data_IF_034313790965
#
_entry.id   IF_034313790965
#
_cell.length_a   1.000
_cell.length_b   1.000
_cell.length_c   1.000
_cell.angle_alpha   90.00
_cell.angle_beta   90.00
_cell.angle_gamma   90.00
#
_symmetry.space_group_name_H-M   'P 1'
#
loop_
_entity.id
_entity.type
_entity.pdbx_description
1 polymer ?
#
# COMPACT_ATOMS: atom_id res chain seq x y z
N UNK A 1 5.74 -11.58 -13.03
CA UNK A 1 5.45 -10.18 -12.88
C UNK A 1 5.25 -9.82 -12.08
N UNK A 2 5.37 -8.42 -11.70
CA UNK A 2 4.91 -7.50 -10.55
C UNK A 2 4.11 -6.10 -11.00
N UNK A 3 3.31 -5.88 -10.39
CA UNK A 3 2.25 -4.73 -10.26
C UNK A 3 3.10 -3.66 -9.12
N UNK A 4 3.46 -2.45 -9.67
CA UNK A 4 3.96 -1.11 -8.94
C UNK A 4 3.55 0.37 -9.33
N UNK A 5 2.82 0.42 -8.46
CA UNK A 5 2.46 2.46 -8.83
C UNK A 5 2.88 2.97 -7.84
N UNK A 6 3.32 4.46 -8.20
CA UNK A 6 3.45 5.37 -7.83
C UNK A 6 2.97 6.34 -7.48
N UNK A 7 2.48 7.01 -6.36
CA UNK A 7 0.68 7.81 -6.69
C UNK A 7 0.53 9.34 -6.22
N UNK A 8 0.42 9.99 -6.89
CA UNK A 8 -0.05 11.26 -6.34
C UNK A 8 -1.32 11.46 -7.44
N UNK A 9 -1.98 11.75 -7.44
CA UNK A 9 -3.11 12.04 -8.06
C UNK A 9 -4.36 12.63 -7.34
N UNK A 10 -5.39 13.51 -7.72
CA UNK A 10 -6.47 14.03 -7.69
C UNK A 10 -7.40 13.05 -8.19
N UNK A 11 -7.43 12.49 -8.64
CA UNK A 11 -8.39 11.18 -9.00
C UNK A 11 -8.92 11.40 -10.81
N UNK A 12 -10.32 11.18 -10.49
CA UNK A 12 -10.63 11.00 -12.02
C UNK A 12 -11.30 12.82 -12.26
N UNK A 13 -10.61 13.03 -13.58
CA UNK A 13 -10.54 14.19 -13.91
C UNK A 13 -11.76 15.03 -14.49
N UNK A 14 -12.95 15.66 -13.79
CA UNK A 14 -14.33 15.77 -13.58
C UNK A 14 -14.39 16.22 -14.96
N UNK A 15 -13.71 16.98 -16.07
CA UNK A 15 -13.82 17.33 -16.67
C UNK A 15 -14.53 16.55 -18.32
N UNK A 16 -13.28 14.91 -17.84
CA UNK A 16 -13.82 14.40 -19.04
C UNK A 16 -14.54 13.07 -18.42
N UNK A 17 -15.44 13.49 -17.80
CA UNK A 17 -16.65 12.68 -17.43
C UNK A 17 -16.43 11.71 -17.30
N UNK A 18 -17.74 10.82 -17.77
CA UNK A 18 -17.77 9.20 -18.13
C UNK A 18 -16.03 8.66 -18.00
N UNK A 19 -15.85 9.05 -19.44
CA UNK A 19 -14.51 8.40 -19.78
C UNK A 19 -12.83 8.43 -18.75
N UNK A 20 -12.87 9.19 -18.14
CA UNK A 20 -12.17 9.40 -17.02
C UNK A 20 -12.34 7.84 -16.02
N UNK A 21 -13.71 8.11 -15.63
CA UNK A 21 -14.11 6.54 -14.81
C UNK A 21 -14.04 5.48 -15.62
N UNK A 22 -14.39 5.25 -16.68
CA UNK A 22 -13.84 4.32 -17.44
C UNK A 22 -12.43 3.89 -17.29
N UNK A 23 -11.42 4.91 -16.92
CA UNK A 23 -10.16 4.83 -17.40
C UNK A 23 -9.65 3.89 -15.81
N UNK A 24 -10.34 4.59 -14.69
CA UNK A 24 -10.19 4.09 -13.34
C UNK A 24 -10.86 2.38 -13.21
N UNK A 25 -11.53 1.88 -13.79
CA UNK A 25 -12.58 0.85 -14.12
C UNK A 25 -11.45 -0.13 -14.71
N UNK A 26 -10.69 0.48 -15.79
CA UNK A 26 -9.76 -0.76 -16.35
C UNK A 26 -8.60 -0.89 -15.21
N UNK A 27 -8.62 0.23 -14.67
CA UNK A 27 -7.30 -0.84 -13.55
C UNK A 27 -7.56 -0.96 -12.13
N UNK A 28 -8.84 -0.68 -11.89
CA UNK A 28 -9.55 -1.45 -10.63
C UNK A 28 -10.05 -2.91 -11.79
N UNK A 29 -10.18 -3.35 -12.42
CA UNK A 29 -10.37 -4.79 -13.30
C UNK A 29 -9.19 -5.50 -13.16
N UNK A 30 -8.00 -4.49 -13.46
CA UNK A 30 -6.54 -5.47 -13.77
C UNK A 30 -6.29 -5.37 -12.10
N UNK A 31 -6.22 -4.81 -11.40
CA UNK A 31 -5.89 -4.85 -9.37
C UNK A 31 -6.82 -6.43 -9.44
N UNK A 32 -7.83 -6.13 -9.50
CA UNK A 32 -8.90 -7.73 -9.35
C UNK A 32 -8.59 -8.99 -10.13
N UNK A 33 -8.56 -9.26 -11.55
CA UNK A 33 -7.96 -9.87 -11.94
C UNK A 33 -6.96 -10.78 -11.80
N UNK A 34 -5.79 -9.82 -11.04
CA UNK A 34 -4.05 -10.34 -10.85
C UNK A 34 -4.14 -10.31 -9.36
N UNK A 35 -5.27 -9.98 -8.61
CA UNK A 35 -5.03 -10.01 -7.11
C UNK A 35 -4.66 -11.78 -7.05
N UNK A 36 -3.80 -12.10 -5.84
CA UNK A 36 -3.23 -13.56 -5.87
C UNK A 36 -2.27 -14.14 -7.22
N UNK A 37 -2.17 -13.55 -8.29
CA UNK A 37 -1.25 -13.78 -9.18
C UNK A 37 -0.28 -13.50 -9.35
N UNK A 38 -0.24 -11.82 -8.96
CA UNK A 38 0.95 -11.35 -8.85
C UNK A 38 1.10 -10.23 -8.29
N UNK A 39 2.51 -10.18 -7.40
CA UNK A 39 2.19 -9.27 -5.88
C UNK A 39 2.10 -7.80 -6.45
N UNK A 40 1.60 -7.02 -5.88
CA UNK A 40 0.58 -5.61 -6.51
C UNK A 40 1.43 -4.64 -4.99
N UNK A 41 1.95 -3.53 -5.26
CA UNK A 41 2.65 -3.15 -4.75
C UNK A 41 2.06 -1.40 -4.77
N UNK A 42 1.57 -0.60 -3.89
CA UNK A 42 1.28 1.04 -4.24
C UNK A 42 2.08 1.67 -2.87
N UNK A 43 2.61 2.66 -3.37
CA UNK A 43 3.26 3.87 -2.86
C UNK A 43 2.56 5.41 -3.35
N UNK A 44 2.23 5.64 -1.81
CA UNK A 44 1.64 6.93 -1.68
C UNK A 44 2.51 7.89 -1.56
N UNK A 45 2.91 8.56 -2.74
CA UNK A 45 4.28 9.56 -2.30
C UNK A 45 3.34 10.75 -2.49
N UNK A 46 2.44 11.56 -2.38
CA UNK A 46 1.49 12.96 -2.82
C UNK A 46 0.20 12.49 -2.31
N UNK A 47 -0.56 13.57 -2.66
CA UNK A 47 -1.96 13.61 -2.56
C UNK A 47 -2.38 12.47 -3.32
N UNK A 48 -3.51 11.93 -2.85
CA UNK A 48 -4.76 10.16 -3.64
C UNK A 48 -5.88 10.76 -2.85
N UNK A 49 -6.37 10.95 -3.91
CA UNK A 49 -8.18 11.01 -3.55
C UNK A 49 -8.83 10.81 -4.73
N UNK A 50 -10.04 10.35 -4.27
CA UNK A 50 -10.84 10.25 -5.12
C UNK A 50 -11.00 8.58 -6.06
N UNK A 51 -10.91 8.79 -7.51
CA UNK A 51 -10.92 7.55 -7.77
C UNK A 51 -9.36 6.72 -7.71
N UNK A 52 -8.58 7.67 -7.46
CA UNK A 52 -7.16 7.24 -7.26
C UNK A 52 -6.58 6.65 -5.87
N UNK A 53 -7.81 6.43 -4.77
CA UNK A 53 -7.17 5.65 -3.49
C UNK A 53 -8.00 4.85 -4.15
N UNK A 54 -8.76 3.95 -4.75
CA UNK A 54 -9.32 2.68 -4.72
C UNK A 54 -7.86 1.60 -5.03
N UNK A 55 -7.75 1.90 -6.07
CA UNK A 55 -6.43 1.35 -6.84
C UNK A 55 -5.81 0.82 -5.35
N UNK A 56 -4.63 1.60 -5.19
CA UNK A 56 -3.82 1.51 -3.80
C UNK A 56 -4.53 0.80 -2.69
N UNK A 57 -5.46 0.91 -2.30
CA UNK A 57 -6.26 0.03 -1.26
C UNK A 57 -6.72 -1.18 -1.24
N UNK A 58 -7.09 -1.42 -2.77
CA UNK A 58 -6.85 -2.89 -3.22
C UNK A 58 -5.67 -3.81 -3.66
N UNK A 59 -4.96 -3.69 -3.40
CA UNK A 59 -3.43 -3.67 -3.73
C UNK A 59 -3.02 -4.93 -2.12
N UNK A 60 -2.23 -5.44 -2.72
CA UNK A 60 -1.38 -6.56 -1.45
C UNK A 60 -0.79 -5.55 -0.54
N UNK A 61 0.05 -4.41 -0.82
CA UNK A 61 0.85 -3.27 0.34
C UNK A 61 0.07 -2.49 -0.38
N UNK A 62 0.52 -1.60 0.61
CA UNK A 62 0.12 0.17 0.55
C UNK A 62 1.38 0.68 1.68
N UNK A 63 2.54 1.50 0.85
CA UNK A 63 3.14 2.21 1.42
C UNK A 63 2.61 3.75 1.39
N UNK A 64 3.31 4.63 2.74
CA UNK A 64 2.90 6.06 2.79
C UNK A 64 4.03 7.19 3.32
N UNK A 65 4.22 7.98 3.06
CA UNK A 65 5.30 9.00 3.13
C UNK A 65 4.23 10.44 3.89
N UNK A 66 5.11 9.85 5.23
CA UNK A 66 4.86 11.00 6.06
C UNK A 66 4.61 12.37 5.94
N UNK A 67 3.88 12.91 6.07
CA UNK A 67 3.57 15.02 6.01
C UNK A 67 3.39 15.28 4.45
N UNK A 68 4.08 14.33 3.57
CA UNK A 68 3.55 14.61 2.29
C UNK A 68 2.51 13.60 1.60
N UNK A 69 1.78 12.87 1.80
CA UNK A 69 1.15 11.46 0.98
C UNK A 69 0.19 11.61 2.04
N UNK A 70 -1.19 11.51 1.26
CA UNK A 70 -2.64 11.39 2.02
C UNK A 70 -3.45 10.65 1.15
N UNK A 71 -4.44 9.83 1.58
CA UNK A 71 -5.60 8.98 1.02
C UNK A 71 -6.90 9.50 1.93
N UNK A 72 -7.53 9.95 0.52
CA UNK A 72 -9.15 10.16 1.35
C UNK A 72 -9.82 9.91 0.10
N UNK A 73 -11.16 9.58 0.13
CA UNK A 73 -12.37 9.66 -0.97
C UNK A 73 -12.52 10.74 -1.44
N UNK A 74 -12.85 11.89 0.06
CA UNK A 74 -13.08 13.49 -0.17
C UNK A 74 -12.12 14.46 0.40
N UNK A 75 -11.76 15.21 -0.15
CA UNK A 75 -10.67 16.29 0.70
C UNK A 75 -11.78 16.99 1.89
N UNK A 76 -11.10 17.70 2.78
CA UNK A 76 -11.09 18.32 3.88
C UNK A 76 -12.06 19.42 3.61
N UNK A 77 -12.00 20.04 2.56
CA UNK A 77 -13.00 21.43 2.22
C UNK A 77 -14.29 20.26 2.05
N UNK A 78 -14.63 19.30 0.87
CA UNK A 78 -15.54 19.04 0.73
C UNK A 78 -16.73 18.30 2.21
N UNK A 79 -15.78 18.12 3.02
CA UNK A 79 -16.40 17.29 4.23
C UNK A 79 -16.80 18.20 4.98
N UNK A 80 -15.96 19.25 5.24
CA UNK A 80 -16.30 21.02 5.52
C UNK A 80 -17.99 20.88 5.56
N UNK A 81 -18.34 21.60 3.97
CA UNK A 81 -19.57 21.68 3.07
C UNK A 81 -20.17 20.86 4.03
N UNK A 82 -20.42 19.36 3.53
CA UNK A 82 -21.42 18.59 3.91
C UNK A 82 -21.77 17.95 4.88
N UNK A 83 -20.83 17.74 5.95
CA UNK A 83 -20.92 17.30 7.45
C UNK A 83 -20.75 18.61 8.26
N UNK A 84 -20.47 19.81 8.02
CA UNK A 84 -19.89 20.88 8.61
C UNK A 84 -18.69 20.39 9.80
N UNK A 85 -17.66 19.16 9.75
CA UNK A 85 -16.69 19.26 10.37
C UNK A 85 -15.58 19.70 10.13
N UNK A 86 -14.82 20.44 10.99
CA UNK A 86 -13.32 20.75 10.52
C UNK A 86 -12.24 19.46 10.64
N UNK A 87 -11.74 19.24 9.84
CA UNK A 87 -10.53 18.12 9.80
C UNK A 87 -9.54 18.76 9.17
N UNK A 88 -8.14 18.49 9.75
CA UNK A 88 -6.83 18.17 8.89
C UNK A 88 -6.69 17.10 7.84
N UNK A 89 -5.84 17.47 6.60
CA UNK A 89 -5.57 16.70 5.63
C UNK A 89 -5.05 15.26 7.10
N UNK A 90 -4.07 15.92 7.45
CA UNK A 90 -2.80 14.55 8.34
C UNK A 90 -4.41 13.80 8.93
N UNK A 91 -5.01 14.41 9.39
CA UNK A 91 -6.29 13.71 10.57
C UNK A 91 -7.20 13.02 9.82
N UNK A 92 -7.30 12.91 8.64
CA UNK A 92 -8.49 12.74 7.80
C UNK A 92 -7.86 11.35 6.77
N UNK A 93 -6.49 11.92 6.27
CA UNK A 93 -6.42 10.61 5.32
C UNK A 93 -4.34 10.61 5.47
N UNK A 94 -4.09 11.14 6.28
CA UNK A 94 -2.46 11.03 6.65
C UNK A 94 -2.19 9.76 6.64
N UNK A 95 -0.37 9.59 6.63
CA UNK A 95 0.13 8.35 6.47
C UNK A 95 0.14 7.93 8.15
N UNK A 96 0.04 8.00 9.07
CA UNK A 96 0.21 8.38 10.82
C UNK A 96 -1.75 7.50 10.58
N UNK A 97 -2.81 8.33 10.12
CA UNK A 97 -3.61 7.95 10.62
C UNK A 97 -4.36 6.66 9.57
N UNK A 98 -4.03 6.31 8.37
CA UNK A 98 -4.08 5.15 7.34
C UNK A 98 -2.84 3.57 8.17
N UNK A 99 -1.69 4.34 8.90
CA UNK A 99 -1.04 3.15 9.47
C UNK A 99 -1.34 2.62 10.81
N UNK A 100 -1.67 3.65 11.67
CA UNK A 100 -2.25 3.39 13.22
C UNK A 100 -3.56 3.26 13.57
N UNK A 101 -4.12 3.32 12.45
CA UNK A 101 -6.16 3.55 13.04
C UNK A 101 -6.68 2.96 11.83
N UNK A 102 -6.69 3.19 10.61
CA UNK A 102 -7.44 2.45 10.02
C UNK A 102 -6.67 0.95 8.95
N UNK A 103 -5.52 0.91 9.63
CA UNK A 103 -4.43 0.01 9.17
C UNK A 103 -4.72 -0.75 7.60
N UNK A 104 -4.97 0.35 6.55
CA UNK A 104 -4.67 0.76 5.22
C UNK A 104 -3.69 0.71 5.03
N UNK A 105 -2.86 1.45 5.65
CA UNK A 105 -1.26 1.44 4.90
C UNK A 105 -0.34 0.81 5.81
N UNK A 106 0.15 -0.51 5.24
CA UNK A 106 0.83 -1.68 5.86
C UNK A 106 2.40 -0.76 6.57
N UNK A 107 2.69 -0.36 5.44
CA UNK A 107 4.29 0.49 5.89
C UNK A 107 4.05 2.29 5.54
N UNK A 108 4.66 2.89 6.90
CA UNK A 108 4.65 3.97 6.39
C UNK A 108 6.56 4.69 6.39
N UNK A 109 6.61 5.58 5.92
CA UNK A 109 8.33 5.98 5.27
C UNK A 109 8.28 7.46 5.62
N UNK A 110 9.24 7.89 6.21
CA UNK A 110 9.63 9.42 6.44
C UNK A 110 9.90 10.48 5.30
N UNK A 111 10.17 9.84 4.32
CA UNK A 111 11.13 10.43 2.82
C UNK A 111 10.91 9.40 1.63
N UNK A 112 10.40 10.05 0.82
CA UNK A 112 10.38 9.04 -0.98
C UNK A 112 11.47 8.04 -0.71
N UNK A 113 12.82 8.60 -0.17
CA UNK A 113 13.65 7.39 -0.51
C UNK A 113 13.92 6.52 0.36
N UNK A 114 13.39 6.78 1.35
CA UNK A 114 13.00 5.30 2.51
C UNK A 114 12.10 4.50 2.02
N UNK A 115 10.78 5.51 1.55
CA UNK A 115 10.01 4.47 0.88
C UNK A 115 10.17 3.67 -0.53
N UNK A 116 10.66 4.68 -1.01
CA UNK A 116 11.62 3.17 -2.21
C UNK A 116 12.57 2.28 -2.18
N UNK A 117 13.37 2.10 -0.95
CA UNK A 117 13.68 1.40 0.14
C UNK A 117 13.04 0.54 0.50
N UNK A 118 12.14 0.62 0.98
CA UNK A 118 11.02 -0.61 1.97
C UNK A 118 10.75 -0.90 0.36
N UNK A 119 10.38 -0.38 -0.58
CA UNK A 119 9.94 -1.15 -1.49
C UNK A 119 10.92 -2.58 -2.34
N UNK A 120 12.24 -1.95 -2.11
CA UNK A 120 13.57 -2.63 -2.82
C UNK A 120 13.48 -3.69 -1.47
N UNK A 121 13.24 -3.91 -0.72
CA UNK A 121 13.43 -5.04 0.32
C UNK A 121 12.28 -6.01 0.49
N UNK A 122 10.72 -5.39 0.52
CA UNK A 122 9.74 -5.75 0.26
C UNK A 122 10.21 -6.86 -0.83
N UNK A 123 10.33 -6.33 -2.00
CA UNK A 123 10.78 -7.01 -3.23
C UNK A 123 11.96 -8.07 -3.14
N UNK A 124 12.70 -7.67 -2.58
CA UNK A 124 13.75 -9.17 -1.84
C UNK A 124 13.39 -10.33 -1.31
N UNK A 125 11.97 -10.33 -0.45
CA UNK A 125 11.32 -11.67 0.10
C UNK A 125 10.37 -12.03 -1.34
N UNK A 126 10.24 -11.55 -2.15
CA UNK A 126 9.89 -12.02 -3.54
C UNK A 126 10.38 -12.99 -4.34
N UNK A 127 9.77 -14.19 -4.94
CA UNK A 127 10.83 -14.68 -6.12
C UNK A 127 10.61 -13.77 -7.41
N UNK A 128 11.92 -14.22 -8.01
CA UNK A 128 11.68 -13.51 -9.35
C UNK A 128 10.74 -13.59 -10.24
N UNK A 129 10.35 -14.82 -10.28
CA UNK A 129 9.20 -14.99 -11.18
C UNK A 129 8.47 -16.64 -10.80
N UNK A 130 7.56 -16.89 -11.57
CA UNK A 130 6.38 -17.88 -11.05
C UNK A 130 6.87 -19.30 -10.88
N UNK A 131 8.66 -19.55 -11.50
CA UNK A 131 9.03 -20.81 -11.72
C UNK A 131 10.24 -20.66 -10.25
N UNK A 132 10.28 -19.89 -9.57
CA UNK A 132 11.15 -19.72 -8.88
C UNK A 132 10.55 -20.24 -7.42
N UNK A 133 10.96 -20.27 -6.68
CA UNK A 133 10.29 -20.40 -5.08
C UNK A 133 10.95 -18.74 -3.81
N UNK A 134 10.51 -18.11 -3.50
CA UNK A 134 10.53 -17.51 -2.60
C UNK A 134 12.01 -17.54 -2.10
N UNK A 135 12.72 -15.93 -1.96
CA UNK A 135 14.05 -16.23 -1.09
C UNK A 135 14.46 -16.49 0.36
N UNK A 136 14.79 -17.64 0.79
CA UNK A 136 14.96 -18.38 1.90
C UNK A 136 15.70 -16.69 2.82
N UNK A 137 14.67 -16.73 4.17
CA UNK A 137 15.63 -15.87 4.89
C UNK A 137 15.93 -16.53 5.78
N UNK A 138 16.78 -16.63 6.69
CA UNK A 138 17.81 -16.77 7.61
C UNK A 138 17.66 -16.03 9.12
N UNK A 139 17.33 -15.92 10.19
CA UNK A 139 17.43 -14.87 11.18
C UNK A 139 18.06 -15.52 11.86
N UNK A 140 19.04 -15.49 12.46
CA UNK A 140 19.52 -15.66 14.31
C UNK A 140 18.90 -15.09 15.31
N UNK A 141 18.36 -13.96 15.46
CA UNK A 141 17.66 -12.66 16.40
C UNK A 141 16.37 -13.28 16.98
N UNK A 142 16.27 -13.99 18.01
CA UNK A 142 15.13 -14.45 18.74
C UNK A 142 13.96 -13.73 18.48
N UNK A 143 14.38 -12.63 19.10
CA UNK A 143 13.45 -11.46 19.08
C UNK A 143 12.42 -11.46 17.57
N UNK A 144 12.81 -11.43 16.55
CA UNK A 144 12.44 -11.43 14.96
C UNK A 144 11.73 -12.83 14.47
N UNK A 145 12.59 -13.89 15.42
CA UNK A 145 11.66 -14.74 15.06
C UNK A 145 10.63 -15.17 15.94
N UNK A 146 10.53 -14.53 16.86
CA UNK A 146 9.19 -15.13 17.87
C UNK A 146 8.17 -14.02 17.38
N UNK A 147 8.60 -13.00 16.88
CA UNK A 147 7.46 -11.75 16.16
C UNK A 147 7.09 -12.24 14.82
N UNK A 148 7.89 -12.73 14.13
CA UNK A 148 7.09 -13.92 12.95
C UNK A 148 6.49 -14.63 12.77
N UNK A 149 7.05 -16.05 14.06
CA UNK A 149 5.99 -16.87 14.26
C UNK A 149 4.99 -16.46 15.15
N UNK A 150 4.63 -15.59 15.74
CA UNK A 150 3.35 -15.32 16.49
C UNK A 150 2.80 -14.29 15.45
N UNK A 151 3.05 -13.16 15.29
CA UNK A 151 2.02 -12.24 14.89
C UNK A 151 1.97 -12.42 12.76
N UNK A 152 3.28 -12.64 12.58
CA UNK A 152 2.87 -13.37 10.85
C UNK A 152 2.54 -14.32 10.90
N UNK A 153 2.23 -15.40 11.38
CA UNK A 153 1.71 -16.49 11.16
C UNK A 153 3.09 -17.49 10.28
N UNK A 154 4.13 -17.18 10.53
CA UNK A 154 5.52 -17.46 9.91
C UNK A 154 5.54 -19.02 10.43
N UNK A 155 5.99 -20.01 9.61
CA UNK A 155 6.29 -20.85 10.41
C UNK A 155 7.68 -21.24 10.67
N UNK A 156 7.98 -21.97 12.18
CA UNK A 156 9.44 -21.70 11.88
C UNK A 156 10.04 -23.06 11.67
N UNK A 157 11.04 -23.10 10.74
CA UNK A 157 11.48 -24.63 10.32
C UNK A 157 13.04 -24.86 10.98
N UNK A 158 13.14 -24.62 12.37
CA UNK A 158 14.51 -24.31 12.75
C UNK A 158 15.54 -23.81 12.31
N UNK A 159 16.98 -24.50 12.24
CA UNK A 159 17.78 -22.92 11.96
C UNK A 159 17.61 -22.25 10.61
N UNK A 160 17.09 -22.95 9.77
CA UNK A 160 17.55 -23.17 8.14
C UNK A 160 16.51 -21.89 7.80
N UNK A 161 16.15 -21.78 8.57
CA UNK A 161 14.48 -19.96 8.30
C UNK A 161 13.58 -20.12 8.47
N UNK A 162 12.94 -19.11 7.68
CA UNK A 162 11.65 -18.68 7.85
C UNK A 162 11.11 -18.99 6.45
N UNK A 163 9.97 -19.82 5.99
CA UNK A 163 9.15 -20.32 4.84
C UNK A 163 7.75 -19.23 5.12
N UNK A 164 7.30 -18.54 4.06
CA UNK A 164 5.75 -17.79 3.84
C UNK A 164 5.04 -19.39 4.07
N UNK A 165 3.97 -19.17 4.26
CA UNK A 165 2.72 -20.37 4.22
C UNK A 165 2.02 -20.17 3.32
#
# INVERSE_FOLDING_TARGET
MLFRSLNDSGGARIQEGVESLAGYADIFLRNTLFSGVVPQISAIMGPCAGGAVYSPAITDFTLMVENTSYMFITGPDVIKTVTHEDVTKEKLGGAQTHNAISGVAHFMAHDDAECLSMIRELLSFMPSNNLEDPPRRETTDPIERDWLTTQAGWAYEGVAGYVLP
#
